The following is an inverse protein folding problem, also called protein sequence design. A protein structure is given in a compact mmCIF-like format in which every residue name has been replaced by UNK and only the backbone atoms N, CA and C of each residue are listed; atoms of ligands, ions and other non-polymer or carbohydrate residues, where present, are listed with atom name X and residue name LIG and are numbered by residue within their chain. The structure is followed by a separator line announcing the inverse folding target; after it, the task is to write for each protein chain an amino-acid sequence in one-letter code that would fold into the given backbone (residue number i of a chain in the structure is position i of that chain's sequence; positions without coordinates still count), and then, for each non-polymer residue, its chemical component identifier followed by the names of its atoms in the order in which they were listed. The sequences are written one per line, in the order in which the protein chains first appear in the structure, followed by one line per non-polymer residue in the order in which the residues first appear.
data_IF_738223653560
#
_entry.id   IF_738223653560
#
_cell.length_a   1.000
_cell.length_b   1.000
_cell.length_c   1.000
_cell.angle_alpha   90.00
_cell.angle_beta   90.00
_cell.angle_gamma   90.00
#
_symmetry.space_group_name_H-M   'P 1'
#
loop_
_entity.id
_entity.type
_entity.pdbx_description
1 polymer ?
#
# COMPACT_ATOMS: atom_id res chain seq x y z
N UNK A 1 14.09 -4.01 -6.25
CA UNK A 1 13.75 -3.37 -4.59
C UNK A 1 13.62 -4.82 -3.67
N UNK A 2 14.05 -4.57 -2.79
CA UNK A 2 14.22 -5.90 -2.06
C UNK A 2 12.65 -6.27 -1.19
N UNK A 3 12.27 -7.63 -1.46
CA UNK A 3 10.90 -8.48 -1.49
C UNK A 3 11.01 -7.59 0.52
N UNK A 4 11.65 -7.91 0.84
CA UNK A 4 11.21 -7.48 2.54
C UNK A 4 10.76 -5.90 2.76
N UNK A 5 11.54 -4.87 1.79
CA UNK A 5 11.24 -3.99 1.55
C UNK A 5 9.47 -3.53 0.58
N UNK A 6 9.52 -3.72 -0.01
CA UNK A 6 8.18 -4.00 -0.65
C UNK A 6 7.06 -4.67 0.18
N UNK A 7 7.12 -5.44 0.99
CA UNK A 7 6.34 -6.13 1.93
C UNK A 7 6.14 -5.23 3.56
N UNK A 8 7.04 -4.34 3.65
CA UNK A 8 7.22 -3.60 4.81
C UNK A 8 6.04 -2.31 3.96
N UNK A 9 6.73 -2.06 2.95
CA UNK A 9 5.76 -0.44 2.86
C UNK A 9 4.32 -0.73 2.33
N UNK A 10 3.78 -2.20 1.79
CA UNK A 10 2.59 -2.45 1.94
C UNK A 10 1.83 -2.57 3.08
N UNK A 11 2.65 -2.97 4.10
CA UNK A 11 1.91 -2.57 5.17
C UNK A 11 2.07 -1.79 5.90
N UNK A 12 2.53 -0.76 5.80
CA UNK A 12 3.16 0.77 5.72
C UNK A 12 1.69 1.09 5.05
N UNK A 13 1.29 1.18 4.12
CA UNK A 13 0.52 1.78 3.25
C UNK A 13 -0.76 1.24 3.65
N UNK A 14 -1.51 -0.29 3.86
CA UNK A 14 -2.56 -0.33 4.84
C UNK A 14 -2.90 0.12 6.17
N UNK A 15 -1.99 -0.13 6.48
CA UNK A 15 -1.98 0.78 8.37
C UNK A 15 -2.71 2.22 8.03
N UNK A 16 -1.65 3.10 7.05
CA UNK A 16 -2.01 4.56 6.95
C UNK A 16 -3.51 4.55 6.70
N UNK A 17 -3.81 3.75 5.69
CA UNK A 17 -5.02 3.42 5.07
C UNK A 17 -6.27 3.56 6.02
N UNK A 18 -5.66 2.86 6.97
CA UNK A 18 -7.04 2.47 8.26
C UNK A 18 -7.23 3.86 9.30
N UNK A 19 -5.99 4.65 9.08
CA UNK A 19 -5.52 5.70 9.94
C UNK A 19 -4.71 5.42 11.00
N UNK A 20 -4.40 3.91 11.26
CA UNK A 20 -3.66 4.11 12.36
C UNK A 20 -2.02 4.39 12.37
N UNK A 21 -1.23 4.61 13.71
CA UNK A 21 -0.27 4.68 13.95
C UNK A 21 0.24 3.54 14.39
N UNK A 22 1.67 3.51 14.27
CA UNK A 22 2.77 2.07 14.42
C UNK A 22 2.45 1.54 15.69
N UNK A 23 2.05 2.42 16.74
CA UNK A 23 1.33 2.19 18.01
C UNK A 23 0.66 1.30 17.78
N UNK A 24 -0.41 2.05 17.31
CA UNK A 24 -2.02 1.86 17.18
C UNK A 24 -2.52 0.04 16.79
N UNK A 25 -1.12 0.13 15.31
CA UNK A 25 -1.44 -1.36 15.15
C UNK A 25 -0.67 -2.54 15.67
N UNK A 26 0.76 -1.64 16.20
CA UNK A 26 1.07 -3.13 17.28
C UNK A 26 0.13 -3.09 18.29
N UNK A 27 -0.45 -2.74 19.00
CA UNK A 27 -1.26 -2.86 20.03
C UNK A 27 -2.71 -3.70 19.71
N UNK A 28 -2.70 -3.64 18.54
CA UNK A 28 -4.10 -4.36 18.09
C UNK A 28 -3.55 -5.83 17.67
N UNK A 29 -2.16 -5.95 17.28
CA UNK A 29 -1.83 -7.15 16.19
C UNK A 29 -0.86 -7.86 17.42
N UNK A 30 -0.84 -7.20 19.28
CA UNK A 30 -0.10 -7.71 19.85
C UNK A 30 1.47 -8.18 20.07
N UNK A 31 2.36 -7.12 19.33
CA UNK A 31 3.62 -7.13 18.83
C UNK A 31 3.93 -5.75 19.44
N UNK A 32 5.49 -5.81 19.74
CA UNK A 32 5.58 -4.34 19.71
C UNK A 32 6.16 -3.31 18.53
N UNK A 33 6.13 -2.26 19.18
CA UNK A 33 5.90 -0.80 17.77
C UNK A 33 7.28 -1.19 17.22
N UNK A 34 8.36 -1.15 18.14
CA UNK A 34 9.73 -0.89 17.11
C UNK A 34 9.81 -2.39 16.65
N UNK A 35 9.13 -3.46 16.62
CA UNK A 35 9.61 -4.44 15.69
C UNK A 35 8.15 -4.18 14.24
N UNK A 36 7.21 -3.41 14.78
CA UNK A 36 6.87 -3.34 13.43
C UNK A 36 7.47 -1.58 12.84
N UNK A 37 7.91 -1.42 13.16
CA UNK A 37 8.38 -0.01 12.11
C UNK A 37 10.08 -0.47 11.73
N UNK A 38 10.54 -1.97 11.96
CA UNK A 38 11.77 -2.21 11.59
C UNK A 38 10.88 -3.78 10.04
N UNK A 39 9.82 -4.37 10.84
CA UNK A 39 9.41 -4.74 9.56
C UNK A 39 8.55 -3.95 8.23
N UNK A 40 8.36 -2.90 8.72
CA UNK A 40 7.77 -1.80 7.52
C UNK A 40 9.26 -0.96 6.86
N UNK A 41 10.11 -0.99 7.89
CA UNK A 41 11.50 -0.73 6.89
C UNK A 41 12.02 -1.48 5.85
N UNK A 42 11.57 -3.17 5.60
CA UNK A 42 12.31 -3.92 5.54
C UNK A 42 13.63 -5.06 6.42
N UNK A 43 13.69 -3.85 7.91
CA UNK A 43 14.69 -4.84 8.02
C UNK A 43 14.42 -5.84 9.13
N UNK A 44 13.61 -6.74 9.20
CA UNK A 44 13.39 -8.02 9.56
C UNK A 44 13.04 -8.77 8.36
N UNK A 45 12.77 -10.02 9.03
CA UNK A 45 12.30 -11.28 8.41
C UNK A 45 10.69 -11.04 8.65
N UNK A 46 9.73 -11.23 8.61
CA UNK A 46 8.41 -11.43 8.98
C UNK A 46 7.70 -12.46 9.06
N UNK A 47 7.00 -13.00 10.46
CA UNK A 47 7.05 -14.31 10.30
C UNK A 47 5.36 -14.35 9.60
N UNK A 48 4.90 -15.86 9.54
CA UNK A 48 3.84 -16.16 8.85
C UNK A 48 2.95 -15.45 9.80
N UNK A 49 2.87 -16.70 11.04
CA UNK A 49 2.10 -15.63 12.43
C UNK A 49 1.70 -14.18 12.18
N UNK A 50 3.09 -13.18 12.03
CA UNK A 50 2.85 -11.66 12.04
C UNK A 50 1.44 -11.55 11.15
N UNK A 51 2.00 -11.98 10.15
CA UNK A 51 0.99 -11.43 8.66
C UNK A 51 -0.61 -11.98 9.15
N UNK A 52 -0.71 -12.99 9.45
CA UNK A 52 -2.05 -13.26 10.03
C UNK A 52 -2.53 -12.50 11.24
N UNK A 53 -1.52 -11.92 12.34
CA UNK A 53 -2.08 -11.01 13.36
C UNK A 53 -2.17 -9.39 12.82
N UNK A 54 -1.59 -9.14 11.50
CA UNK A 54 -1.43 -7.90 11.27
C UNK A 54 -3.40 -7.58 10.23
N UNK A 55 -3.37 -8.70 9.72
CA UNK A 55 -4.28 -9.00 8.74
C UNK A 55 -5.39 -9.01 9.34
N UNK A 56 -5.73 -9.43 10.78
CA UNK A 56 -6.89 -9.87 11.60
C UNK A 56 -6.99 -8.20 12.06
N UNK A 57 -5.66 -7.62 12.88
CA UNK A 57 -6.04 -6.51 12.82
C UNK A 57 -6.52 -5.00 12.00
N UNK A 58 -6.35 -5.39 10.84
CA UNK A 58 -6.56 -4.35 9.99
C UNK A 58 -7.49 -4.66 9.39
N UNK A 59 -8.51 -6.08 9.34
CA UNK A 59 -9.80 -5.82 9.38
C UNK A 59 -9.76 -6.51 7.62
N UNK A 60 -8.48 -7.22 7.35
CA UNK A 60 -8.26 -7.53 5.92
C UNK A 60 -8.16 -9.01 5.46
N UNK A 61 -8.04 -9.62 4.23
CA UNK A 61 -8.02 -10.95 4.31
C UNK A 61 -6.23 -10.72 3.69
N UNK A 62 -5.31 -11.91 4.30
CA UNK A 62 -4.53 -12.03 3.94
C UNK A 62 -3.74 -12.15 2.89
N UNK A 63 -4.48 -12.56 1.75
CA UNK A 63 -3.93 -11.78 0.16
C UNK A 63 -3.51 -10.93 -0.21
N UNK A 64 -4.21 -9.76 0.75
CA UNK A 64 -4.39 -8.28 0.21
C UNK A 64 -2.95 -7.60 0.51
N UNK A 65 -2.61 -8.28 1.74
CA UNK A 65 -0.72 -8.02 2.63
C UNK A 65 -0.21 -8.69 1.24
N UNK A 66 0.11 -9.10 0.69
CA UNK A 66 1.09 -9.67 -0.69
C UNK A 66 0.56 -8.85 -2.22
N UNK A 67 -0.23 -8.17 -1.96
CA UNK A 67 -1.47 -7.14 -3.40
C UNK A 67 0.11 -6.17 -3.58
N UNK A 68 1.18 -6.93 -3.80
CA UNK A 68 2.40 -5.95 -3.92
C UNK A 68 2.52 -5.39 -5.60
N UNK A 69 2.39 -4.43 -6.20
CA UNK A 69 2.80 -4.01 -7.39
C UNK A 69 4.01 -3.57 -7.08
N UNK A 70 4.94 -4.74 -7.85
CA UNK A 70 6.11 -4.69 -8.59
C UNK A 70 6.33 -3.79 -9.42
N UNK A 71 7.83 -2.69 -8.86
CA UNK A 71 7.41 -2.06 -9.76
C UNK A 71 8.53 -2.24 -11.47
N UNK A 72 7.87 -2.58 -12.05
CA UNK A 72 8.25 -2.41 -13.56
C UNK A 72 7.21 -1.32 -14.25
N UNK A 73 7.69 -0.44 -13.36
CA UNK A 73 7.22 0.86 -13.78
C UNK A 73 7.68 1.21 -15.46
N UNK A 74 7.57 0.91 -16.17
CA UNK A 74 8.15 1.33 -17.37
C UNK A 74 7.29 2.07 -17.52
N UNK A 75 7.28 3.23 -18.64
CA UNK A 75 6.12 4.21 -19.20
C UNK A 75 5.24 3.37 -19.65
N UNK A 76 5.36 2.29 -20.20
CA UNK A 76 4.12 1.51 -21.07
C UNK A 76 3.38 1.16 -19.81
N UNK A 77 4.20 0.45 -19.19
CA UNK A 77 3.28 -0.32 -17.97
C UNK A 77 2.02 1.24 -17.37
N UNK A 78 2.65 2.16 -17.12
CA UNK A 78 1.96 3.29 -16.21
C UNK A 78 1.18 3.85 -17.32
N UNK A 79 1.15 3.79 -18.49
CA UNK A 79 0.38 4.50 -19.57
C UNK A 79 -1.10 3.70 -19.68
N UNK A 80 -0.66 1.73 -19.58
CA UNK A 80 -1.80 0.88 -19.35
C UNK A 80 -3.01 1.50 -18.11
N UNK A 81 -1.72 1.66 -16.79
CA UNK A 81 -2.89 1.99 -15.63
C UNK A 81 -3.63 3.31 -15.83
N UNK A 82 -2.68 4.34 -16.68
CA UNK A 82 -3.67 5.18 -16.44
C UNK A 82 -4.92 5.09 -17.54
N UNK A 83 -4.85 4.32 -18.11
CA UNK A 83 -5.99 3.90 -19.57
C UNK A 83 -7.30 3.63 -18.82
N UNK A 84 -6.24 2.18 -18.04
CA UNK A 84 -7.43 2.06 -16.83
C UNK A 84 -8.23 2.80 -16.24
N UNK A 85 -7.38 3.33 -15.26
CA UNK A 85 -8.17 4.37 -14.22
C UNK A 85 -8.99 5.75 -15.03
N UNK A 86 -8.75 6.16 -16.42
CA UNK A 86 -9.38 6.89 -16.78
C UNK A 86 -10.84 6.17 -17.61
N UNK A 87 -10.89 5.09 -17.85
CA UNK A 87 -11.83 4.46 -18.19
C UNK A 87 -12.91 4.50 -16.99
N UNK A 88 -12.46 4.29 -15.89
CA UNK A 88 -13.61 4.13 -14.26
C UNK A 88 -14.01 5.25 -14.07
N UNK A 89 -13.24 6.88 -14.24
CA UNK A 89 -13.87 7.91 -14.25
C UNK A 89 -15.47 8.22 -14.23
N UNK A 90 -15.81 8.66 -13.91
CA UNK A 90 -17.51 9.27 -14.22
C UNK A 90 -17.85 10.45 -14.83
N UNK A 91 -18.53 10.16 -15.97
CA UNK A 91 -18.62 11.87 -16.19
C UNK A 91 -18.88 13.15 -15.31
N UNK A 92 -18.87 13.17 -14.36
CA UNK A 92 -19.22 14.53 -13.09
C UNK A 92 -17.51 14.55 -13.11
N UNK A 93 -16.43 13.89 -13.28
CA UNK A 93 -15.54 14.01 -12.74
C UNK A 93 -14.71 14.63 -13.85
N UNK A 94 -14.79 15.00 -14.97
CA UNK A 94 -14.17 14.34 -16.12
C UNK A 94 -13.23 15.31 -16.34
N UNK A 95 -14.07 17.27 -16.20
CA UNK A 95 -13.61 18.09 -15.76
C UNK A 95 -12.00 18.30 -15.14
N UNK A 96 -12.70 17.63 -13.64
CA UNK A 96 -11.11 17.85 -12.68
C UNK A 96 -9.96 17.09 -12.74
N UNK A 97 -10.92 15.61 -13.45
CA UNK A 97 -9.61 15.31 -13.83
C UNK A 97 -8.54 15.93 -15.05
N UNK A 98 -9.21 16.14 -16.04
CA UNK A 98 -8.66 16.70 -17.42
C UNK A 98 -7.55 17.81 -16.74
N UNK A 99 -8.30 18.43 -15.47
CA UNK A 99 -7.83 19.84 -14.96
C UNK A 99 -6.43 19.61 -14.09
N UNK A 100 -6.54 18.13 -13.39
CA UNK A 100 -5.20 17.79 -12.37
C UNK A 100 -4.16 17.64 -13.32
N UNK A 101 -4.76 16.58 -14.64
CA UNK A 101 -3.54 16.03 -15.92
C UNK A 101 -2.95 17.25 -16.48
N UNK A 102 -3.63 18.22 -16.84
CA UNK A 102 -2.99 19.69 -16.94
C UNK A 102 -2.24 20.29 -16.31
N UNK A 103 -1.97 20.23 -15.01
CA UNK A 103 -1.35 20.71 -13.94
C UNK A 103 -0.04 19.97 -14.36
N UNK A 104 0.14 18.61 -14.60
CA UNK A 104 1.06 17.77 -14.66
C UNK A 104 2.15 18.21 -16.02
N UNK A 105 1.04 18.82 -17.09
CA UNK A 105 2.12 18.81 -18.36
C UNK A 105 2.18 20.12 -18.91
N UNK A 106 2.20 21.26 -17.60
CA UNK A 106 2.90 22.57 -17.63
C UNK A 106 4.38 22.29 -17.27
#
# INVERSE_FOLDING_TARGET
METKKLVGMRIKSLRRGKGYSQEKLAELAGINAKYLSSVERGAENPTLDLFIRLSQSLKIDIHEMFNIEYEDQTPQTLRKKLQALEAEIKDHDLSRAIRILEMLTR
#
